data_IF_186170986514
#
_entry.id   IF_186170986514
#
_cell.length_a   1.000
_cell.length_b   1.000
_cell.length_c   1.000
_cell.angle_alpha   90.00
_cell.angle_beta   90.00
_cell.angle_gamma   90.00
#
_symmetry.space_group_name_H-M   'P 1'
#
loop_
_entity.id
_entity.type
_entity.pdbx_description
1 polymer ?
#
# COMPACT_ATOMS: atom_id res chain seq x y z
N UNK A 1 13.62 -26.48 15.02
CA UNK A 1 12.38 -26.09 13.84
C UNK A 1 12.16 -24.60 15.08
N UNK A 2 11.43 -23.83 14.16
CA UNK A 2 11.01 -22.71 14.90
C UNK A 2 9.91 -22.25 14.19
N UNK A 3 8.84 -21.66 14.81
CA UNK A 3 7.35 -21.30 14.42
C UNK A 3 7.03 -19.66 14.53
N UNK A 4 6.76 -19.27 13.24
CA UNK A 4 5.79 -17.94 12.70
C UNK A 4 4.16 -18.08 12.99
N UNK A 5 3.73 -16.96 13.86
CA UNK A 5 2.61 -17.30 13.91
C UNK A 5 1.95 -16.11 12.84
N UNK A 6 0.92 -16.46 12.36
CA UNK A 6 0.67 -15.48 11.14
C UNK A 6 -1.15 -15.66 10.95
N UNK A 7 -1.63 -14.35 10.61
CA UNK A 7 -3.19 -14.13 10.23
C UNK A 7 -3.20 -13.11 8.65
N UNK A 8 -3.31 -13.90 7.64
CA UNK A 8 -3.71 -13.79 6.61
C UNK A 8 -5.07 -13.29 6.29
N UNK A 9 -4.68 -12.48 5.39
CA UNK A 9 -5.88 -11.26 5.40
C UNK A 9 -6.02 -10.92 3.61
N UNK A 10 -6.88 -10.25 3.08
CA UNK A 10 -7.04 -9.12 1.94
C UNK A 10 -7.57 -7.89 2.25
N UNK A 11 -7.27 -6.92 1.73
CA UNK A 11 -8.03 -5.86 1.22
C UNK A 11 -8.38 -5.25 0.13
N UNK A 12 -9.62 -5.26 -0.47
CA UNK A 12 -9.78 -5.26 -1.82
C UNK A 12 -9.02 -5.85 -2.23
N UNK A 13 -8.58 -7.55 -2.42
CA UNK A 13 -7.83 -8.41 -3.28
C UNK A 13 -6.52 -8.60 -3.04
N UNK A 14 -5.63 -7.37 -2.57
CA UNK A 14 -4.58 -7.44 -1.92
C UNK A 14 -4.05 -7.54 -0.94
N UNK A 15 -3.41 -8.75 -0.68
CA UNK A 15 -2.75 -9.62 0.44
C UNK A 15 -2.19 -9.10 1.41
N UNK A 16 -2.31 -9.07 2.84
CA UNK A 16 -1.81 -9.32 4.04
C UNK A 16 -1.09 -10.16 4.80
N UNK A 17 -0.42 -10.30 5.43
CA UNK A 17 0.04 -11.24 6.33
C UNK A 17 0.60 -10.49 7.79
N UNK A 18 -0.40 -10.72 8.63
CA UNK A 18 0.26 -9.68 9.85
C UNK A 18 1.11 -11.08 10.82
N UNK A 19 2.04 -10.86 11.24
CA UNK A 19 2.63 -11.84 12.47
C UNK A 19 2.58 -11.29 13.37
N UNK A 20 1.96 -12.41 14.14
CA UNK A 20 1.56 -11.87 15.18
C UNK A 20 2.40 -12.81 16.35
N UNK A 21 3.01 -13.47 16.03
CA UNK A 21 4.28 -14.20 17.25
C UNK A 21 5.40 -14.71 16.20
N UNK A 22 6.65 -14.99 16.80
CA UNK A 22 7.82 -15.70 16.62
C UNK A 22 8.76 -14.71 15.77
N UNK A 23 8.74 -14.00 15.91
CA UNK A 23 9.90 -13.08 15.61
C UNK A 23 10.66 -12.73 16.57
N UNK A 24 12.46 -12.31 16.51
CA UNK A 24 12.73 -11.96 17.63
C UNK A 24 12.22 -10.55 18.35
N UNK A 25 13.14 -10.60 19.78
CA UNK A 25 12.73 -9.49 20.17
C UNK A 25 13.67 -8.09 19.36
N UNK A 26 12.63 -6.92 19.23
CA UNK A 26 13.69 -5.82 18.87
C UNK A 26 13.77 -4.58 19.55
N UNK A 27 13.55 -4.71 20.71
CA UNK A 27 13.83 -3.68 21.90
C UNK A 27 12.55 -3.50 22.43
N UNK A 28 12.85 -1.86 22.97
CA UNK A 28 12.11 -0.86 23.21
C UNK A 28 12.01 0.39 22.70
N UNK A 29 12.55 0.89 21.48
CA UNK A 29 12.80 1.26 20.63
C UNK A 29 11.45 2.05 19.82
N UNK A 30 11.26 2.99 19.26
CA UNK A 30 10.48 3.64 18.15
C UNK A 30 10.37 2.54 17.27
N UNK A 31 8.85 2.41 16.69
CA UNK A 31 8.68 1.69 15.36
C UNK A 31 9.97 1.68 14.28
N UNK A 32 10.44 2.84 13.82
CA UNK A 32 11.69 3.77 12.91
C UNK A 32 12.58 2.69 13.20
N UNK A 33 13.44 2.42 15.05
CA UNK A 33 14.59 1.80 15.50
C UNK A 33 14.48 0.42 15.36
N UNK A 34 13.06 -0.30 15.92
CA UNK A 34 12.82 -1.80 15.69
C UNK A 34 12.86 -2.16 14.18
N UNK A 35 12.22 -1.26 13.20
CA UNK A 35 12.72 -1.68 12.18
C UNK A 35 13.98 -1.61 11.06
N UNK A 36 15.13 -0.58 11.99
CA UNK A 36 16.20 -0.71 11.46
C UNK A 36 17.19 -2.00 12.45
N UNK A 37 16.50 -2.53 13.68
CA UNK A 37 17.19 -3.66 14.32
C UNK A 37 17.17 -5.18 13.50
N UNK A 38 15.40 -4.89 12.89
CA UNK A 38 14.54 -5.94 12.07
C UNK A 38 15.68 -6.26 10.89
N UNK A 39 16.04 -4.90 10.03
CA UNK A 39 16.67 -5.13 8.62
C UNK A 39 17.61 -5.59 8.94
N UNK A 40 18.92 -4.71 10.11
CA UNK A 40 20.08 -5.18 9.94
C UNK A 40 20.39 -6.22 10.65
N UNK A 41 19.96 -6.88 11.55
CA UNK A 41 19.93 -7.67 12.31
C UNK A 41 19.29 -9.57 11.95
N UNK A 42 18.35 -9.00 11.82
CA UNK A 42 17.36 -10.15 11.60
C UNK A 42 16.30 -10.26 10.34
N UNK A 43 17.00 -9.51 9.35
CA UNK A 43 16.08 -9.75 7.67
C UNK A 43 15.70 -11.14 7.42
N UNK A 44 16.81 -12.19 7.68
CA UNK A 44 15.94 -13.15 7.31
C UNK A 44 14.53 -13.67 7.84
N UNK A 45 14.12 -13.26 8.63
CA UNK A 45 12.76 -13.28 9.18
C UNK A 45 11.65 -13.05 8.33
N UNK A 46 12.05 -11.55 7.80
CA UNK A 46 11.12 -10.92 6.93
C UNK A 46 11.13 -12.01 5.67
N UNK A 47 12.88 -12.20 5.38
CA UNK A 47 12.60 -12.84 4.20
C UNK A 47 11.75 -14.75 4.14
N UNK A 48 11.85 -15.41 5.39
CA UNK A 48 11.52 -16.44 5.75
C UNK A 48 10.18 -16.70 5.32
N UNK A 49 9.07 -15.33 5.75
CA UNK A 49 7.41 -14.62 5.50
C UNK A 49 7.43 -14.49 4.15
N UNK A 50 7.89 -13.38 3.83
CA UNK A 50 7.84 -12.76 1.85
C UNK A 50 8.37 -13.76 0.76
N UNK A 51 9.37 -14.21 0.94
CA UNK A 51 10.04 -15.02 0.04
C UNK A 51 9.33 -16.47 0.20
N UNK A 52 9.01 -17.05 -1.57
CA UNK A 52 9.05 -18.48 -1.14
C UNK A 52 9.88 -19.65 -0.64
N UNK A 53 9.66 -20.69 -0.30
CA UNK A 53 8.64 -21.15 -0.51
C UNK A 53 7.06 -20.74 0.74
N UNK A 54 7.24 -20.13 1.11
CA UNK A 54 6.16 -19.68 2.20
C UNK A 54 5.58 -18.16 1.95
N UNK A 55 6.35 -17.24 1.21
CA UNK A 55 5.76 -15.96 0.71
C UNK A 55 5.26 -16.15 -0.43
N UNK A 56 5.17 -14.65 -1.38
CA UNK A 56 5.59 -14.71 -2.61
C UNK A 56 4.85 -12.88 -3.19
N UNK A 57 5.31 -12.73 -4.23
CA UNK A 57 5.94 -11.23 -4.70
C UNK A 57 4.41 -10.41 -4.11
N UNK A 58 3.30 -10.55 -4.70
CA UNK A 58 2.40 -9.82 -4.42
C UNK A 58 2.18 -9.52 -2.75
N UNK A 59 2.56 -10.56 -1.55
CA UNK A 59 2.50 -10.25 -0.19
C UNK A 59 2.99 -9.55 0.34
N UNK A 60 2.30 -8.20 1.11
CA UNK A 60 2.58 -7.40 2.64
C UNK A 60 2.68 -7.82 3.51
N UNK A 61 3.77 -7.87 4.25
CA UNK A 61 3.68 -8.25 5.66
C UNK A 61 3.47 -7.35 6.48
N UNK A 62 2.99 -7.47 7.64
CA UNK A 62 2.98 -6.37 8.58
C UNK A 62 3.31 -7.03 10.05
N UNK A 63 4.37 -6.58 10.63
CA UNK A 63 4.94 -7.38 12.13
C UNK A 63 4.75 -6.55 13.17
N UNK A 64 3.28 -7.12 14.05
CA UNK A 64 2.44 -6.62 15.17
C UNK A 64 4.00 -6.41 15.81
N UNK A 65 3.89 -5.10 16.57
CA UNK A 65 4.42 -4.72 17.83
C UNK A 65 3.65 -4.05 18.79
N UNK A 66 4.59 -4.42 20.17
CA UNK A 66 3.74 -3.41 21.61
C UNK A 66 4.40 -2.04 21.20
N UNK A 67 2.78 -1.12 21.16
CA UNK A 67 3.47 -0.07 21.09
C UNK A 67 4.03 0.61 22.05
N UNK A 68 4.89 2.06 21.98
CA UNK A 68 5.43 2.31 22.86
C UNK A 68 4.73 3.81 24.02
N UNK A 69 3.64 4.26 22.92
CA UNK A 69 2.52 5.11 23.18
C UNK A 69 1.53 4.04 23.71
N UNK A 70 0.93 4.14 25.25
CA UNK A 70 0.10 3.49 25.68
C UNK A 70 -1.34 3.93 25.38
N UNK A 71 -1.07 4.96 24.57
CA UNK A 71 -2.55 5.16 23.89
C UNK A 71 -2.93 4.68 22.64
N UNK A 72 -1.83 3.90 21.58
CA UNK A 72 -1.55 3.07 20.54
C UNK A 72 -2.11 1.47 21.33
N UNK A 73 -3.40 1.34 19.85
CA UNK A 73 -3.92 -0.03 20.03
C UNK A 73 -2.45 -0.83 19.61
N UNK A 74 -1.69 -0.83 18.84
CA UNK A 74 -0.83 -1.15 18.28
C UNK A 74 0.91 -0.80 17.73
N UNK A 75 1.69 -1.40 17.20
CA UNK A 75 2.90 -0.58 16.83
C UNK A 75 2.80 -1.29 15.36
N UNK A 76 3.19 -1.50 14.05
CA UNK A 76 3.11 -2.06 13.47
C UNK A 76 5.07 -1.40 12.23
N UNK A 77 5.67 -2.89 11.72
CA UNK A 77 6.61 -2.67 10.66
C UNK A 77 5.97 -3.31 9.79
N UNK A 78 5.50 -2.60 8.77
CA UNK A 78 5.49 -3.05 7.09
C UNK A 78 7.09 -3.87 6.29
N UNK A 79 6.69 -4.26 5.84
CA UNK A 79 7.56 -5.23 4.61
C UNK A 79 7.13 -5.53 4.00
N UNK A 80 7.69 -6.32 2.28
CA UNK A 80 7.57 -7.09 1.66
C UNK A 80 9.03 -7.68 1.01
N UNK A 81 8.45 -8.59 0.01
CA UNK A 81 9.73 -9.32 -0.75
C UNK A 81 11.33 -8.53 -0.93
N UNK A 82 10.67 -7.07 -1.46
CA UNK A 82 11.82 -6.47 -1.99
C UNK A 82 12.51 -6.01 -0.51
N UNK A 83 11.71 -5.38 0.70
CA UNK A 83 12.37 -4.64 1.91
C UNK A 83 10.90 -3.97 2.70
N UNK A 84 11.44 -2.96 3.55
CA UNK A 84 10.77 -2.33 4.48
C UNK A 84 9.95 -1.34 3.78
N UNK A 85 8.58 -1.00 4.04
CA UNK A 85 7.77 0.21 4.13
C UNK A 85 7.75 1.13 5.16
N UNK A 86 7.77 1.98 4.69
CA UNK A 86 7.21 3.63 5.82
C UNK A 86 6.11 3.53 6.67
N UNK A 87 4.89 2.99 5.80
CA UNK A 87 3.29 3.23 5.94
C UNK A 87 2.99 2.30 4.57
N UNK A 88 1.85 1.22 4.90
CA UNK A 88 1.04 0.72 3.64
C UNK A 88 -0.67 1.24 4.09
N UNK A 89 -1.46 1.76 3.16
CA UNK A 89 -2.73 1.94 3.01
C UNK A 89 -3.80 0.23 3.54
N UNK A 90 -3.28 -0.29 2.48
CA UNK A 90 -4.08 -1.15 3.05
C UNK A 90 -3.90 -2.34 3.29
N UNK A 91 -2.06 -2.43 4.03
CA UNK A 91 -1.66 -3.53 5.16
C UNK A 91 -2.54 -2.27 6.55
N UNK A 92 -2.57 -1.70 6.79
CA UNK A 92 -3.32 -0.48 7.84
C UNK A 92 -4.74 -1.16 7.70
N UNK A 93 -5.57 -1.35 6.52
CA UNK A 93 -6.55 -2.09 6.57
C UNK A 93 -6.79 -3.52 7.03
N UNK A 94 -5.71 -4.24 6.58
CA UNK A 94 -5.79 -5.74 6.99
C UNK A 94 -5.29 -5.83 8.66
N UNK A 95 -4.59 -5.08 9.22
CA UNK A 95 -4.11 -5.06 10.06
C UNK A 95 -5.14 -4.77 11.23
N UNK A 96 -5.53 -3.55 11.16
CA UNK A 96 -7.29 -3.32 12.10
C UNK A 96 -8.35 -4.21 12.00
N UNK A 97 -8.15 -4.90 11.10
CA UNK A 97 -9.26 -6.50 10.70
C UNK A 97 -8.86 -7.47 11.16
N UNK A 98 -7.91 -7.41 11.55
CA UNK A 98 -6.97 -8.22 11.92
C UNK A 98 -6.63 -8.51 13.73
N UNK A 99 -6.48 -7.63 14.02
CA UNK A 99 -7.24 -6.69 15.39
C UNK A 99 -8.42 -7.15 15.70
N UNK A 100 -9.49 -6.69 15.15
CA UNK A 100 -10.83 -6.71 15.46
C UNK A 100 -11.06 -8.37 15.30
N UNK A 101 -10.54 -9.05 14.75
CA UNK A 101 -10.59 -10.79 14.55
C UNK A 101 -9.76 -11.15 15.72
N UNK A 102 -9.03 -10.56 16.11
CA UNK A 102 -8.21 -11.29 17.62
C UNK A 102 -8.93 -10.83 18.83
N UNK A 103 -9.85 -10.07 18.63
CA UNK A 103 -10.52 -9.55 19.81
C UNK A 103 -9.83 -8.73 20.95
N UNK A 104 -8.68 -7.74 20.01
CA UNK A 104 -7.93 -6.88 20.21
C UNK A 104 -8.39 -5.38 20.82
N UNK A 105 -9.13 -5.21 19.39
CA UNK A 105 -10.04 -4.05 19.02
C UNK A 105 -11.45 -4.21 19.06
N UNK A 106 -12.64 -2.98 18.85
CA UNK A 106 -13.90 -2.95 19.13
C UNK A 106 -14.43 -1.81 17.76
N UNK A 107 -14.99 -1.39 17.11
CA UNK A 107 -15.43 -0.18 16.31
C UNK A 107 -14.98 1.06 17.12
N UNK A 108 -14.93 2.38 16.92
CA UNK A 108 -14.21 3.18 17.13
C UNK A 108 -12.42 3.67 16.46
N UNK A 109 -12.28 4.61 16.97
CA UNK A 109 -11.02 5.47 16.36
C UNK A 109 -9.95 4.64 17.12
N UNK A 110 -8.68 4.07 16.27
CA UNK A 110 -7.72 3.62 16.91
C UNK A 110 -6.59 4.20 16.31
N UNK A 111 -5.36 4.25 17.17
CA UNK A 111 -4.18 4.87 16.97
C UNK A 111 -3.21 3.59 16.63
N UNK A 112 -1.86 3.91 15.66
CA UNK A 112 -1.12 2.54 15.51
C UNK A 112 -0.04 3.43 15.09
N UNK A 113 1.20 2.62 15.78
CA UNK A 113 2.43 3.20 15.67
C UNK A 113 3.29 2.74 14.48
N UNK A 114 3.67 3.42 13.58
CA UNK A 114 4.42 2.92 12.27
C UNK A 114 5.52 3.38 12.45
N UNK A 115 6.75 3.12 11.65
CA UNK A 115 8.28 3.39 11.74
C UNK A 115 8.33 5.38 11.02
N UNK A 116 7.04 6.04 10.39
CA UNK A 116 6.90 7.18 9.98
C UNK A 116 6.11 8.13 11.02
N UNK A 117 5.49 7.38 11.74
CA UNK A 117 4.80 7.90 12.92
C UNK A 117 3.69 7.39 12.67
N UNK A 118 2.69 8.17 14.02
CA UNK A 118 1.06 7.44 14.27
C UNK A 118 0.44 7.80 13.14
N UNK A 119 -0.35 6.70 12.68
CA UNK A 119 -1.93 6.68 12.12
C UNK A 119 -3.00 6.77 12.69
N UNK A 120 -4.03 7.14 12.02
CA UNK A 120 -5.09 6.83 12.56
C UNK A 120 -6.07 6.15 12.00
N UNK A 121 -6.96 5.04 12.44
CA UNK A 121 -7.85 4.54 12.19
C UNK A 121 -9.09 4.37 12.32
N UNK A 122 -9.94 4.14 11.82
CA UNK A 122 -11.19 4.21 12.17
C UNK A 122 -11.88 2.51 11.61
N UNK A 123 -12.31 1.78 12.69
CA UNK A 123 -13.26 0.91 12.41
C UNK A 123 -14.16 1.17 12.91
N UNK A 124 -15.44 0.92 11.71
CA UNK A 124 -16.85 1.01 11.78
C UNK A 124 -17.46 -0.04 12.24
N UNK A 125 -18.78 -0.31 12.57
CA UNK A 125 -19.68 -0.87 12.67
C UNK A 125 -19.80 -2.26 11.48
N UNK A 126 -19.83 -1.71 10.49
CA UNK A 126 -19.78 -2.61 9.18
C UNK A 126 -18.88 -3.11 9.16
N UNK A 127 -17.89 -3.01 10.10
CA UNK A 127 -16.32 -4.30 9.63
C UNK A 127 -15.53 -3.07 8.59
N UNK A 128 -15.95 -2.08 8.07
CA UNK A 128 -14.77 -1.03 6.91
C UNK A 128 -13.92 -0.75 8.26
N UNK A 129 -13.06 -0.28 7.35
CA UNK A 129 -11.75 -0.13 8.02
C UNK A 129 -11.59 1.74 7.39
N UNK A 130 -11.75 3.16 7.92
CA UNK A 130 -11.34 3.99 7.36
C UNK A 130 -9.58 4.36 7.48
N UNK A 131 -8.70 4.88 7.31
CA UNK A 131 -7.35 5.07 7.28
C UNK A 131 -7.01 6.73 6.99
N UNK A 132 -7.17 7.69 7.55
CA UNK A 132 -6.55 8.99 7.02
C UNK A 132 -4.93 9.21 7.07
N UNK A 133 -4.92 9.64 5.96
CA UNK A 133 -3.32 9.47 4.99
C UNK A 133 -2.49 10.97 5.68
N UNK A 134 -1.36 10.91 5.22
CA UNK A 134 -0.69 11.55 5.01
C UNK A 134 -1.11 12.95 3.96
N UNK A 135 -0.76 14.06 4.58
CA UNK A 135 -1.08 15.13 3.42
C UNK A 135 -0.68 14.85 1.66
N UNK A 136 -1.74 15.20 0.70
CA UNK A 136 -1.39 14.95 -0.55
C UNK A 136 -1.24 16.35 -1.23
N UNK A 137 -0.96 15.79 -2.15
CA UNK A 137 -0.38 17.24 -3.13
C UNK A 137 -0.35 16.85 -4.53
N UNK A 138 -0.67 17.63 -5.70
CA UNK A 138 -0.07 17.13 -7.31
C UNK A 138 0.94 17.98 -7.46
N UNK A 139 2.43 17.60 -8.06
CA UNK A 139 3.18 18.19 -8.03
C UNK A 139 3.73 19.21 -9.37
N UNK A 140 3.18 17.89 -10.42
CA UNK A 140 3.07 18.54 -11.62
C UNK A 140 1.77 18.24 -12.56
N UNK A 141 1.58 18.97 -13.39
CA UNK A 141 0.02 19.00 -14.20
C UNK A 141 0.91 18.47 -15.66
N UNK A 142 -0.18 17.56 -16.67
CA UNK A 142 0.01 17.31 -17.67
C UNK A 142 1.76 17.55 -17.94
N UNK A 143 1.86 17.08 -17.27
CA UNK A 143 4.08 16.26 -17.83
C UNK A 143 4.02 15.56 -19.29
N UNK A 144 4.65 16.00 -20.01
CA UNK A 144 4.64 14.97 -20.87
C UNK A 144 6.32 13.95 -21.05
N UNK A 145 6.36 12.73 -21.20
CA UNK A 145 6.82 11.52 -21.06
C UNK A 145 6.94 10.96 -22.50
N UNK A 146 8.32 10.84 -22.68
CA UNK A 146 8.52 10.21 -24.13
C UNK A 146 8.95 8.65 -23.79
N UNK A 147 8.31 7.79 -24.15
CA UNK A 147 7.85 6.79 -24.13
C UNK A 147 8.21 5.61 -25.20
N UNK A 148 10.00 4.86 -25.18
CA UNK A 148 10.06 3.91 -26.71
C UNK A 148 9.64 3.11 -26.59
N UNK A 149 8.56 3.41 -28.25
CA UNK A 149 7.93 2.15 -28.09
C UNK A 149 6.28 2.48 -28.39
N UNK A 150 6.32 3.65 -27.72
CA UNK A 150 4.61 3.83 -27.70
C UNK A 150 4.41 5.48 -27.81
N UNK A 151 5.57 6.07 -27.23
CA UNK A 151 4.97 7.84 -28.22
C UNK A 151 4.96 8.55 -26.93
N UNK A 152 4.64 9.78 -26.75
CA UNK A 152 4.33 10.51 -25.74
C UNK A 152 3.06 10.38 -25.15
N UNK A 153 3.35 10.07 -23.32
CA UNK A 153 2.22 9.96 -22.60
C UNK A 153 2.66 10.81 -21.94
N UNK A 154 1.31 11.55 -21.36
CA UNK A 154 1.11 12.67 -20.86
C UNK A 154 0.20 11.67 -18.84
N UNK A 155 0.81 12.66 -18.26
CA UNK A 155 0.24 12.48 -16.56
C UNK A 155 1.09 13.63 -15.83
N UNK A 156 0.11 13.51 -14.81
CA UNK A 156 0.45 14.41 -13.22
C UNK A 156 1.03 13.55 -13.06
N UNK A 157 2.29 14.08 -12.06
CA UNK A 157 2.98 13.39 -10.67
C UNK A 157 2.38 14.30 -9.40
N UNK A 158 2.39 13.30 -9.06
CA UNK A 158 1.44 13.84 -7.80
C UNK A 158 1.52 12.91 -6.42
N UNK A 159 1.85 13.37 -5.06
CA UNK A 159 2.48 12.62 -3.95
C UNK A 159 0.90 12.47 -3.29
N UNK A 160 0.53 10.82 -2.74
CA UNK A 160 -0.85 10.61 -1.56
C UNK A 160 -0.21 9.85 -0.67
N UNK A 161 1.48 9.51 -0.33
CA UNK A 161 2.37 8.79 0.24
C UNK A 161 3.17 8.32 0.36
N UNK A 162 3.24 8.17 -1.24
CA UNK A 162 3.84 7.44 -2.38
C UNK A 162 4.07 8.42 -3.64
N UNK A 163 5.25 8.31 -5.05
CA UNK A 163 5.33 9.07 -6.02
C UNK A 163 4.52 8.15 -6.79
N UNK A 164 3.61 9.11 -7.78
CA UNK A 164 2.60 8.34 -8.83
C UNK A 164 2.86 9.64 -10.01
N UNK A 165 2.45 8.54 -10.57
CA UNK A 165 2.62 9.37 -12.21
C UNK A 165 1.29 8.69 -12.52
N UNK A 166 0.40 9.55 -13.22
CA UNK A 166 -1.31 9.31 -12.76
C UNK A 166 -1.54 9.47 -15.04
N UNK A 167 -2.14 8.63 -15.19
CA UNK A 167 -1.98 8.86 -16.28
C UNK A 167 -3.26 8.43 -16.84
N UNK A 168 -4.47 9.65 -17.41
CA UNK A 168 -6.08 9.28 -18.19
C UNK A 168 -5.87 9.13 -19.42
N UNK A 169 -4.83 9.53 -20.42
CA UNK A 169 -5.32 9.08 -21.58
C UNK A 169 -4.09 7.94 -22.27
N UNK A 170 -4.56 6.22 -22.43
CA UNK A 170 -3.71 5.57 -22.86
C UNK A 170 -4.26 4.55 -23.51
N UNK A 171 -5.19 4.63 -24.17
CA UNK A 171 -5.92 3.69 -25.14
C UNK A 171 -6.25 2.40 -24.41
N UNK A 172 -5.68 1.69 -23.17
CA UNK A 172 -5.60 0.65 -23.03
C UNK A 172 -6.93 0.67 -22.37
N UNK A 173 -7.95 -0.98 -22.39
CA UNK A 173 -9.15 -1.53 -21.73
C UNK A 173 -8.34 -1.44 -20.05
N UNK A 174 -8.95 -0.73 -19.30
CA UNK A 174 -8.49 -1.09 -17.61
C UNK A 174 -9.22 -2.58 -17.27
N UNK A 175 -8.87 -3.82 -17.30
CA UNK A 175 -9.63 -4.67 -16.96
C UNK A 175 -8.74 -5.93 -16.37
N UNK A 176 -9.35 -6.76 -15.53
CA UNK A 176 -8.60 -8.45 -15.04
C UNK A 176 -7.81 -9.17 -15.93
N UNK A 177 -8.38 -8.64 -17.36
CA UNK A 177 -8.16 -10.08 -18.58
C UNK A 177 -6.89 -9.31 -19.34
N UNK A 178 -6.40 -8.26 -18.94
CA UNK A 178 -5.75 -7.35 -19.46
C UNK A 178 -4.41 -6.59 -19.21
N UNK A 179 -4.05 -7.30 -17.67
CA UNK A 179 -3.16 -7.29 -16.85
C UNK A 179 -2.07 -7.20 -17.89
N UNK A 180 -1.65 -8.08 -18.74
CA UNK A 180 0.10 -8.05 -19.24
C UNK A 180 -0.04 -6.73 -20.13
N UNK A 181 -0.89 -6.52 -20.75
CA UNK A 181 -1.08 -5.17 -21.68
C UNK A 181 -0.35 -4.23 -20.39
N UNK A 182 -1.44 -3.94 -19.99
CA UNK A 182 -1.28 -2.55 -18.83
C UNK A 182 0.05 -2.61 -17.82
N UNK A 183 0.55 -4.23 -17.66
CA UNK A 183 1.39 -4.26 -16.74
C UNK A 183 2.85 -3.76 -17.72
N UNK A 184 2.94 -4.13 -19.25
CA UNK A 184 4.15 -3.71 -19.97
C UNK A 184 3.86 -2.24 -20.02
N UNK A 185 2.57 -1.75 -20.64
CA UNK A 185 2.44 -0.08 -20.80
C UNK A 185 3.44 0.81 -19.49
N UNK A 186 2.71 0.20 -18.34
CA UNK A 186 2.99 0.79 -17.32
C UNK A 186 4.40 0.92 -17.06
N UNK A 187 5.31 -0.08 -16.80
CA UNK A 187 6.29 -0.50 -16.75
C UNK A 187 7.36 0.21 -17.54
N UNK A 188 7.28 0.06 -19.16
CA UNK A 188 7.59 1.21 -20.44
C UNK A 188 7.58 2.60 -19.83
N UNK A 189 6.36 3.24 -19.09
CA UNK A 189 6.36 4.34 -18.39
C UNK A 189 7.38 4.58 -17.22
N UNK A 190 7.48 3.85 -16.29
CA UNK A 190 7.85 4.01 -15.55
C UNK A 190 9.55 3.75 -16.10
N UNK A 191 9.86 3.09 -16.38
CA UNK A 191 11.42 3.26 -17.25
C UNK A 191 11.75 4.69 -17.58
N UNK A 192 11.14 4.91 -18.62
CA UNK A 192 10.74 6.51 -19.07
C UNK A 192 11.36 7.60 -18.25
N UNK A 193 10.27 7.48 -16.99
CA UNK A 193 10.60 8.72 -16.17
C UNK A 193 11.68 8.75 -15.72
N UNK A 194 12.55 7.43 -15.02
CA UNK A 194 13.50 7.00 -14.17
C UNK A 194 14.76 7.63 -15.55
N UNK A 195 14.90 7.29 -16.80
CA UNK A 195 15.59 7.27 -17.80
C UNK A 195 16.03 8.88 -18.06
N UNK A 196 14.95 9.83 -18.45
CA UNK A 196 14.52 11.04 -18.45
C UNK A 196 14.40 11.80 -16.84
N UNK A 197 15.19 11.28 -15.78
CA UNK A 197 15.44 11.83 -14.76
C UNK A 197 14.15 12.14 -13.96
N UNK A 198 13.36 12.24 -14.16
CA UNK A 198 11.88 12.77 -13.57
C UNK A 198 11.68 12.14 -12.17
N UNK A 199 11.51 12.99 -11.53
CA UNK A 199 11.70 12.42 -10.00
C UNK A 199 10.47 13.48 -8.81
N UNK A 200 9.71 13.05 -7.99
CA UNK A 200 9.32 13.62 -7.01
C UNK A 200 9.94 14.91 -6.77
N UNK A 201 9.18 15.54 -5.96
CA UNK A 201 9.45 16.98 -5.61
C UNK A 201 10.88 17.23 -4.43
N UNK A 202 10.96 16.22 -4.19
CA UNK A 202 11.97 15.66 -2.96
C UNK A 202 13.23 14.83 -3.80
N UNK A 203 13.34 14.70 -5.14
CA UNK A 203 14.05 14.18 -4.98
C UNK A 203 14.34 12.45 -5.62
N UNK A 204 12.76 12.07 -4.94
CA UNK A 204 12.95 10.58 -4.79
C UNK A 204 12.71 9.83 -6.31
N UNK A 205 12.07 8.59 -6.72
CA UNK A 205 11.89 8.08 -8.15
C UNK A 205 10.57 7.93 -7.44
N UNK A 206 10.04 8.10 -8.76
CA UNK A 206 8.19 8.20 -9.20
C UNK A 206 8.14 6.51 -9.19
N UNK A 207 7.83 5.94 -8.44
CA UNK A 207 7.95 4.39 -8.05
C UNK A 207 6.36 3.43 -8.62
N UNK A 208 5.45 4.51 -8.59
CA UNK A 208 4.76 4.01 -9.16
C UNK A 208 3.40 4.51 -10.17
N UNK A 209 3.27 3.75 -11.39
CA UNK A 209 2.52 4.57 -12.43
C UNK A 209 0.80 3.85 -12.41
N UNK A 210 0.06 4.96 -12.60
CA UNK A 210 -1.88 4.71 -12.90
C UNK A 210 -2.05 4.84 -13.54
N UNK A 211 -2.89 3.89 -13.65
CA UNK A 211 -3.63 3.94 -15.07
C UNK A 211 -5.38 4.40 -14.81
N UNK A 212 -6.44 5.26 -15.44
CA UNK A 212 -7.49 5.43 -15.22
C UNK A 212 -8.62 5.16 -16.24
N UNK A 213 -9.54 4.80 -16.37
CA UNK A 213 -10.56 4.90 -17.13
C UNK A 213 -12.21 4.84 -16.26
N UNK A 214 -12.91 4.93 -17.09
CA UNK A 214 -14.51 5.23 -16.54
C UNK A 214 -15.10 3.69 -16.06
N UNK A 215 -15.72 3.70 -14.87
CA UNK A 215 -16.48 2.33 -14.57
C UNK A 215 -17.61 2.62 -14.39
N UNK A 216 -19.21 1.97 -14.93
CA UNK A 216 -20.49 1.92 -14.51
C UNK A 216 -20.38 1.92 -13.09
N UNK A 217 -20.07 1.65 -12.23
CA UNK A 217 -20.10 1.47 -10.83
C UNK A 217 -19.94 1.98 -9.53
N UNK A 218 -18.56 2.75 -10.25
CA UNK A 218 -17.71 3.89 -9.66
C UNK A 218 -17.44 5.03 -10.22
N UNK A 219 -16.78 6.08 -9.74
CA UNK A 219 -16.19 7.16 -10.28
C UNK A 219 -15.28 7.01 -11.19
N UNK A 220 -14.22 6.37 -10.98
CA UNK A 220 -13.43 5.85 -12.09
C UNK A 220 -12.74 4.21 -11.51
N UNK A 221 -12.33 3.83 -12.39
CA UNK A 221 -11.55 2.40 -12.36
C UNK A 221 -9.87 2.45 -12.67
N UNK A 222 -8.86 2.31 -11.83
CA UNK A 222 -7.40 2.04 -11.66
C UNK A 222 -6.67 0.42 -12.26
N UNK A 223 -6.07 1.06 -12.69
CA UNK A 223 -4.37 -0.19 -12.58
C UNK A 223 -3.40 0.52 -12.02
N UNK A 224 -2.72 -0.26 -11.15
CA UNK A 224 -1.71 0.47 -10.62
C UNK A 224 -0.86 -0.53 -10.83
N UNK A 225 1.12 -0.36 -11.39
CA UNK A 225 2.02 -1.02 -11.50
C UNK A 225 2.30 -0.07 -10.44
N UNK A 226 3.29 -1.11 -8.97
CA UNK A 226 4.07 -0.85 -7.78
C UNK A 226 5.17 -1.46 -8.15
N UNK A 227 6.53 -0.84 -7.16
CA UNK A 227 7.91 -1.26 -7.27
C UNK A 227 7.65 -2.92 -7.30
N UNK A 228 8.74 -3.10 -7.94
CA UNK A 228 9.00 -4.57 -8.42
C UNK A 228 8.21 -5.59 -9.32
N UNK A 229 7.00 -4.46 -10.04
CA UNK A 229 6.36 -4.96 -11.04
C UNK A 229 5.31 -5.56 -10.85
N UNK A 230 5.00 -5.52 -9.50
CA UNK A 230 3.60 -6.23 -9.05
C UNK A 230 2.51 -5.22 -9.30
N UNK A 231 1.56 -5.76 -9.49
CA UNK A 231 -0.21 -4.63 -10.03
C UNK A 231 -0.42 -4.89 -8.33
N UNK A 232 -1.27 -3.60 -8.09
CA UNK A 232 -2.06 -3.58 -6.65
C UNK A 232 -3.28 -3.82 -7.50
N UNK A 233 -4.10 -4.85 -6.60
CA UNK A 233 -5.35 -5.94 -6.43
C UNK A 233 -6.27 -4.91 -6.32
N UNK A 234 -6.13 -3.86 -5.10
CA UNK A 234 -7.15 -3.21 -4.64
C UNK A 234 -6.62 -1.57 -5.19
N UNK A 235 -7.96 -0.50 -5.07
CA UNK A 235 -7.63 0.60 -5.58
C UNK A 235 -6.41 1.08 -5.67
N UNK A 236 -5.32 0.62 -4.52
CA UNK A 236 -4.47 1.24 -4.11
C UNK A 236 -4.76 2.38 -3.03
N UNK A 237 -4.58 2.63 -1.77
CA UNK A 237 -5.13 3.68 -1.14
C UNK A 237 -4.33 4.83 -1.42
N UNK A 238 -2.99 5.18 -1.40
CA UNK A 238 -1.89 6.15 -1.95
C UNK A 238 -2.12 6.57 -3.20
N UNK A 239 -2.23 5.78 -4.06
CA UNK A 239 -3.07 6.16 -5.26
C UNK A 239 -3.86 6.57 -5.38
N UNK A 240 -5.28 6.51 -4.52
CA UNK A 240 -6.25 7.07 -4.29
C UNK A 240 -6.36 8.70 -3.72
N UNK A 241 -5.19 8.22 -2.94
CA UNK A 241 -4.79 9.77 -2.29
C UNK A 241 -4.22 10.86 -3.20
N UNK A 242 -3.22 10.20 -4.17
CA UNK A 242 -2.62 11.29 -4.99
C UNK A 242 -3.95 11.56 -6.35
N UNK A 243 -4.87 10.83 -6.62
CA UNK A 243 -5.93 11.54 -7.37
C UNK A 243 -7.02 12.02 -7.11
N UNK A 244 -7.47 12.13 -5.65
CA UNK A 244 -8.22 13.04 -4.67
C UNK A 244 -7.25 14.30 -5.17
N UNK A 245 -6.09 14.35 -4.86
CA UNK A 245 -5.62 15.49 -4.41
C UNK A 245 -5.47 16.28 -5.68
N UNK A 246 -5.12 15.49 -7.31
CA UNK A 246 -5.71 16.35 -8.67
C UNK A 246 -6.97 16.50 -8.53
N UNK A 247 -7.84 15.99 -8.00
CA UNK A 247 -9.42 16.48 -8.35
C UNK A 247 -9.83 17.43 -7.49
N UNK A 248 -9.21 17.64 -6.65
CA UNK A 248 -9.07 18.53 -5.61
C UNK A 248 -8.55 20.24 -6.64
N UNK A 249 -7.20 19.88 -7.38
CA UNK A 249 -6.75 20.86 -7.92
C UNK A 249 -7.16 21.39 -8.72
N UNK A 250 -8.08 20.72 -9.12
CA UNK A 250 -8.76 21.35 -10.46
C UNK A 250 -10.10 21.62 -10.16
N UNK A 251 -10.85 21.49 -8.86
CA UNK A 251 -11.73 21.47 -8.28
C UNK A 251 -13.11 20.34 -8.88
N UNK A 252 -12.50 19.67 -9.28
CA UNK A 252 -13.37 18.57 -9.99
C UNK A 252 -14.12 17.64 -8.34
N UNK A 253 -13.71 17.85 -7.23
CA UNK A 253 -14.13 17.11 -5.60
C UNK A 253 -13.97 17.84 -5.18
N UNK A 254 -14.81 18.06 -3.97
CA UNK A 254 -15.21 19.54 -3.17
C UNK A 254 -14.95 18.45 -1.82
N UNK A 255 -14.00 19.33 -0.64
CA UNK A 255 -14.12 18.44 0.85
C UNK A 255 -15.12 17.90 1.28
N UNK A 256 -15.01 17.00 1.59
CA UNK A 256 -15.87 15.40 2.38
C UNK A 256 -16.47 15.19 1.51
N UNK A 257 -17.20 14.96 0.01
CA UNK A 257 -17.06 14.53 -1.02
C UNK A 257 -16.88 13.30 -1.46
N UNK A 258 -17.50 12.10 -1.32
CA UNK A 258 -17.27 10.96 -1.63
C UNK A 258 -17.31 10.64 -3.24
N UNK A 259 -15.55 10.19 -3.25
CA UNK A 259 -15.00 9.53 -4.56
C UNK A 259 -15.14 7.86 -4.19
N UNK A 260 -15.85 7.06 -5.51
CA UNK A 260 -15.07 5.54 -5.02
C UNK A 260 -14.33 5.34 -6.09
N UNK A 261 -13.48 4.76 -5.90
CA UNK A 261 -12.44 4.24 -6.96
C UNK A 261 -12.57 2.60 -6.96
N UNK A 262 -12.80 2.15 -8.00
CA UNK A 262 -12.68 0.35 -8.71
C UNK A 262 -11.22 0.37 -9.06
N UNK A 263 -10.61 -0.51 -8.58
CA UNK A 263 -9.40 -1.43 -8.76
C UNK A 263 -9.94 -2.36 -10.19
N UNK A 264 -8.43 -2.79 -11.10
CA UNK A 264 -8.78 -3.51 -12.01
C UNK A 264 -9.23 -5.21 -11.75
N UNK A 265 -9.53 -5.23 -10.49
CA UNK A 265 -10.09 -6.37 -10.24
C UNK A 265 -11.89 -6.29 -9.92
N UNK A 266 -12.25 -5.10 -9.77
CA UNK A 266 -13.71 -4.77 -9.52
C UNK A 266 -13.39 -4.65 -7.90
N UNK A 267 -12.72 -4.38 -7.05
CA UNK A 267 -12.74 -3.95 -5.50
C UNK A 267 -12.83 -2.59 -5.74
N UNK A 268 -13.60 -1.86 -4.25
CA UNK A 268 -13.36 -0.76 -4.41
C UNK A 268 -13.34 -0.02 -3.05
N UNK A 269 -12.98 1.16 -3.55
CA UNK A 269 -12.29 1.84 -1.84
C UNK A 269 -13.47 3.70 -2.05
N UNK A 270 -13.41 4.04 -0.79
CA UNK A 270 -14.17 5.44 -0.75
C UNK A 270 -12.98 6.42 -0.05
N UNK A 271 -12.66 7.65 -0.86
CA UNK A 271 -12.13 8.59 -0.83
C UNK A 271 -12.67 9.62 -0.47
N UNK A 272 -12.58 10.45 0.33
CA UNK A 272 -12.39 11.79 0.76
C UNK A 272 -11.89 12.83 0.87
N UNK A 273 -11.47 13.72 1.37
CA UNK A 273 -10.66 14.62 1.82
C UNK A 273 -11.09 15.44 2.29
N UNK A 274 -10.31 16.03 3.19
CA UNK A 274 -10.16 17.46 4.10
C UNK A 274 -9.29 18.64 3.46
N UNK A 275 -9.18 19.72 4.07
CA UNK A 275 -8.01 21.00 3.58
C UNK A 275 -7.46 20.74 4.60
N UNK A 276 -5.83 21.24 4.63
CA UNK A 276 -4.90 21.39 5.41
C UNK A 276 -3.93 22.73 5.20
N UNK A 277 -4.49 23.75 4.83
CA UNK A 277 -3.74 25.36 3.97
C UNK A 277 -3.62 24.83 2.77
N UNK A 278 -2.78 24.82 1.65
CA UNK A 278 -2.68 24.55 0.62
C UNK A 278 -3.03 22.89 -0.20
N UNK A 279 -3.05 21.94 0.82
CA UNK A 279 -2.56 20.72 0.76
C UNK A 279 -3.94 19.96 1.09
N UNK A 280 -4.37 18.99 1.09
CA UNK A 280 -5.44 17.78 1.13
C UNK A 280 -5.25 16.84 2.16
N UNK A 281 -6.11 16.54 3.06
CA UNK A 281 -5.67 15.46 4.02
C UNK A 281 -6.30 13.92 3.70
N UNK A 282 -6.17 13.45 2.40
CA UNK A 282 -7.20 12.08 2.25
C UNK A 282 -7.66 10.79 3.26
N UNK A 283 -8.85 10.74 3.54
CA UNK A 283 -9.61 9.56 4.25
C UNK A 283 -9.84 8.17 2.57
N UNK A 284 -9.40 7.09 3.21
CA UNK A 284 -9.25 6.38 2.77
C UNK A 284 -10.14 4.92 3.43
N UNK A 285 -11.28 4.28 3.03
CA UNK A 285 -11.93 3.40 3.16
C UNK A 285 -12.28 2.65 2.58
N UNK A 286 -11.95 1.18 3.00
CA UNK A 286 -12.01 0.11 2.77
C UNK A 286 -12.19 -1.35 3.41
N UNK A 287 -12.70 -2.23 3.44
CA UNK A 287 -12.84 -3.62 3.65
C UNK A 287 -11.87 -4.52 3.68
N UNK A 288 -11.25 -5.56 4.26
CA UNK A 288 -10.24 -6.44 4.63
C UNK A 288 -11.20 -7.68 5.33
N UNK A 289 -10.99 -8.95 4.51
CA UNK A 289 -11.41 -10.25 5.06
C UNK A 289 -10.23 -11.01 5.47
N UNK A 290 -10.07 -11.60 6.41
CA UNK A 290 -9.46 -12.50 7.38
C UNK A 290 -9.33 -14.15 6.33
N UNK A 291 -8.81 -14.59 5.39
CA UNK A 291 -8.72 -15.51 5.05
C UNK A 291 -7.72 -16.58 5.68
N UNK A 292 -6.95 -16.49 6.22
CA UNK A 292 -6.32 -17.68 7.39
C UNK A 292 -5.42 -17.54 8.58
N UNK A 293 -5.66 -18.50 9.47
CA UNK A 293 -4.64 -18.37 10.21
C UNK A 293 -3.59 -19.52 10.28
N UNK A 294 -3.00 -19.33 10.25
CA UNK A 294 -1.34 -20.20 10.13
C UNK A 294 -0.26 -20.28 10.91
N UNK A 295 0.22 -21.33 10.86
CA UNK A 295 1.80 -21.57 11.43
C UNK A 295 2.96 -21.72 10.59
N UNK A 296 3.10 -21.13 9.91
CA UNK A 296 4.73 -21.16 8.98
C UNK A 296 5.82 -21.91 9.67
N UNK A 297 6.40 -22.86 9.36
CA UNK A 297 7.55 -23.98 9.99
C UNK A 297 8.94 -23.51 9.51
N UNK A 298 10.26 -23.31 9.99
CA UNK A 298 10.86 -22.77 9.37
C UNK A 298 11.86 -24.06 10.66
N UNK A 299 12.13 -25.52 9.54
CA UNK A 299 13.27 -26.32 9.53
C UNK A 299 14.72 -26.36 9.68
N UNK A 300 15.31 -26.72 10.38
CA UNK A 300 16.59 -26.17 10.44
C UNK A 300 17.88 -26.42 9.22
N UNK A 301 17.25 -27.78 8.82
CA UNK A 301 17.88 -28.76 7.60
C UNK A 301 17.10 -28.09 6.24
N UNK A 302 16.11 -27.68 6.48
CA UNK A 302 15.88 -26.90 5.01
C UNK A 302 17.08 -25.93 4.66
N UNK A 303 17.24 -26.43 3.38
CA UNK A 303 17.77 -25.12 2.66
C UNK A 303 17.42 -23.96 2.22
N UNK A 304 16.12 -23.92 1.73
CA UNK A 304 15.29 -22.60 2.12
C UNK A 304 14.33 -22.21 2.85
N UNK A 305 15.25 -22.55 4.29
CA UNK A 305 14.32 -21.98 5.65
C UNK A 305 14.23 -20.93 5.36
N UNK A 306 14.85 -19.97 4.84
CA UNK A 306 14.83 -18.59 4.95
C UNK A 306 14.40 -17.68 3.93
N UNK A 307 13.97 -18.92 3.00
CA UNK A 307 13.67 -18.24 1.65
C UNK A 307 14.61 -18.25 0.55
N UNK A 308 13.67 -18.21 -0.15
CA UNK A 308 14.68 -18.30 -1.32
C UNK A 308 14.90 -16.61 -2.28
N UNK A 309 16.12 -16.63 -2.49
CA UNK A 309 16.46 -15.04 -2.63
C UNK A 309 17.50 -15.32 -4.18
N UNK A 310 16.80 -14.33 -4.87
CA UNK A 310 17.75 -14.14 -6.04
C UNK A 310 18.93 -14.20 -6.49
#
# INVERSE_FOLDING_TARGET
>A
MKRISVIDSHTGGEPTRLVTAGFPDLGTGSMAVRRQVLAEQHDQWRAACMLEPRGSDVLVGALLCAPVDPGACAGVIFFNNTGYLGMCGHGTIGLVASLAHLGKIGPGVHSIETPVGTVQATLHEDHSVSVRNVPAYRYRKALAVQVPGIGQVVGDIAWGGNWFFLVAEHGLRVAGDNLEALTAYTFAVQQALEAQGIRGEDGSLIDHVELFADDDHADSRNFVLCPGKAYDRSPCGTGTSAKLACLAADDKLQPGQIWRQASVIGSEFEGSYELQGERIVPTIRGRAFISAEASLIIEQDDPFAWGIRP
#
